data_IF_600501378314
#
_entry.id   IF_600501378314
#
_cell.length_a   1.000
_cell.length_b   1.000
_cell.length_c   1.000
_cell.angle_alpha   90.00
_cell.angle_beta   90.00
_cell.angle_gamma   90.00
#
_symmetry.space_group_name_H-M   'P 1'
#
loop_
_entity.id
_entity.type
_entity.pdbx_description
1 polymer ?
#
# COMPACT_ATOMS: atom_id res chain seq x y z
N UNK A 1 4.88 -14.33 -3.76
CA UNK A 1 4.91 -12.97 -3.26
C UNK A 1 5.66 -12.71 -2.25
N UNK A 2 6.86 -12.12 -1.84
CA UNK A 2 7.72 -11.82 -0.79
C UNK A 2 6.89 -10.90 0.17
N UNK A 3 6.25 -11.25 1.84
CA UNK A 3 5.75 -10.72 2.42
C UNK A 3 6.75 -10.14 2.89
N UNK A 4 6.07 -8.93 3.81
CA UNK A 4 7.57 -7.88 4.68
C UNK A 4 8.05 -8.90 5.68
N UNK A 5 8.26 -9.90 5.99
CA UNK A 5 8.79 -10.50 7.04
C UNK A 5 10.52 -10.43 7.29
N UNK A 6 11.15 -10.11 6.41
CA UNK A 6 12.83 -9.21 6.17
C UNK A 6 12.25 -8.34 5.91
N UNK A 7 12.75 -6.81 6.55
CA UNK A 7 12.96 -5.60 6.25
C UNK A 7 14.61 -5.87 5.17
N UNK A 8 15.34 -6.76 4.92
CA UNK A 8 16.78 -6.87 4.15
C UNK A 8 15.50 -6.89 2.69
N UNK A 9 15.20 -7.75 2.51
CA UNK A 9 14.32 -8.05 1.58
C UNK A 9 13.25 -6.84 0.82
N UNK A 10 12.84 -6.08 1.65
CA UNK A 10 11.99 -5.29 1.66
C UNK A 10 12.73 -4.01 0.93
N UNK A 11 13.76 -3.88 1.37
CA UNK A 11 14.90 -2.61 0.86
C UNK A 11 14.81 -2.87 -0.46
N UNK A 12 15.44 -4.02 -0.89
CA UNK A 12 16.12 -4.18 -1.90
C UNK A 12 14.85 -4.17 -3.38
N UNK A 13 13.39 -4.31 -2.89
CA UNK A 13 12.48 -4.67 -3.62
C UNK A 13 12.49 -3.17 -4.90
N UNK A 14 12.94 -2.94 -6.20
CA UNK A 14 12.54 -2.40 -7.21
C UNK A 14 11.34 -1.90 -6.98
N UNK A 15 11.61 -0.21 -6.80
CA UNK A 15 10.30 0.49 -7.10
C UNK A 15 9.06 0.24 -7.92
N UNK A 16 9.20 -0.02 -9.26
CA UNK A 16 8.60 -0.58 -10.26
C UNK A 16 7.87 -1.81 -10.08
N UNK A 17 8.49 -2.57 -8.75
CA UNK A 17 8.11 -3.62 -8.56
C UNK A 17 7.41 -4.14 -7.59
N UNK A 18 7.19 -2.96 -6.37
CA UNK A 18 6.84 -2.42 -5.01
C UNK A 18 4.94 -2.95 -5.57
N UNK A 19 4.58 -3.61 -4.84
CA UNK A 19 3.04 -3.31 -4.43
C UNK A 19 2.69 -3.31 -3.02
N UNK A 20 1.09 -2.57 -3.03
CA UNK A 20 1.21 -2.59 -1.67
C UNK A 20 -0.44 -3.61 -1.51
N UNK A 21 0.07 -3.95 -0.11
CA UNK A 21 -1.67 -4.62 0.32
C UNK A 21 -1.85 -5.02 1.84
N UNK A 22 -3.18 -4.87 2.08
CA UNK A 22 -3.75 -5.17 3.79
C UNK A 22 -3.22 -6.08 4.15
N UNK A 23 -3.98 -7.42 2.92
CA UNK A 23 -4.18 -9.01 3.23
C UNK A 23 -5.59 -8.75 4.36
N UNK A 24 -6.49 -7.89 4.23
CA UNK A 24 -7.49 -7.96 5.20
C UNK A 24 -8.26 -8.60 4.79
N UNK A 25 -9.18 -9.11 5.41
CA UNK A 25 -9.35 -9.31 6.81
C UNK A 25 -8.45 -9.56 8.05
N UNK A 26 -7.18 -9.86 7.77
CA UNK A 26 -5.91 -10.53 8.23
C UNK A 26 -4.62 -9.68 8.10
N UNK A 27 -3.74 -9.90 9.54
CA UNK A 27 -3.06 -9.11 9.61
C UNK A 27 -3.66 -7.40 10.25
N UNK A 28 -3.68 -7.69 11.40
CA UNK A 28 -4.34 -6.32 11.79
C UNK A 28 -3.03 -5.12 12.22
N UNK A 29 -3.58 -3.56 11.24
CA UNK A 29 -1.92 -3.16 11.95
C UNK A 29 -1.86 -2.41 13.12
N UNK A 30 -2.25 -2.92 14.32
CA UNK A 30 -1.99 -2.53 15.41
C UNK A 30 -2.35 -3.85 16.40
N UNK A 31 -1.81 -3.82 17.44
CA UNK A 31 -1.94 -5.01 18.47
C UNK A 31 -3.53 -4.92 19.34
N UNK A 32 -4.45 -5.87 19.37
CA UNK A 32 -5.87 -5.15 20.09
C UNK A 32 -7.36 -5.00 18.73
N UNK A 33 -6.14 -4.91 17.81
CA UNK A 33 -7.15 -5.17 16.51
C UNK A 33 -7.70 -6.33 15.85
N UNK A 34 -9.01 -6.79 16.03
CA UNK A 34 -9.68 -8.34 15.81
C UNK A 34 -9.39 -8.12 14.15
N UNK A 35 -9.88 -7.33 13.90
CA UNK A 35 -10.11 -7.38 11.86
C UNK A 35 -9.40 -6.29 11.27
N UNK A 36 -8.39 -6.74 9.89
CA UNK A 36 -8.03 -5.28 9.01
C UNK A 36 -8.91 -5.38 8.08
N UNK A 37 -8.66 -4.33 7.24
CA UNK A 37 -9.75 -3.46 6.58
C UNK A 37 -9.12 -2.83 5.08
N UNK A 38 -9.43 -2.97 4.13
CA UNK A 38 -8.65 -2.43 2.49
C UNK A 38 -8.19 -0.83 3.00
N UNK A 39 -8.77 -0.03 3.62
CA UNK A 39 -8.30 1.26 3.86
C UNK A 39 -7.19 1.54 4.95
N UNK A 40 -6.56 0.68 5.80
CA UNK A 40 -5.72 0.47 6.61
C UNK A 40 -4.16 0.20 5.50
N UNK A 41 -3.97 0.38 3.97
CA UNK A 41 -3.13 0.58 3.31
C UNK A 41 -2.01 1.24 3.74
N UNK A 42 -2.18 2.70 4.46
CA UNK A 42 -1.22 3.62 4.70
C UNK A 42 -0.24 2.57 5.60
N UNK A 43 -0.59 1.79 6.83
CA UNK A 43 -0.64 1.22 8.05
C UNK A 43 1.57 0.36 7.13
N UNK A 44 0.74 -0.39 5.96
CA UNK A 44 2.20 -1.52 5.62
C UNK A 44 2.75 -0.45 4.58
N UNK A 45 2.26 1.15 4.24
CA UNK A 45 3.26 1.85 3.14
C UNK A 45 3.98 2.68 4.38
N UNK A 46 3.89 3.00 5.96
CA UNK A 46 4.72 3.66 6.58
C UNK A 46 5.93 2.89 7.22
N UNK A 47 4.96 1.27 6.99
CA UNK A 47 6.71 0.35 7.64
C UNK A 47 7.66 0.44 6.73
N UNK A 48 6.89 -0.02 5.12
CA UNK A 48 7.91 0.19 3.47
C UNK A 48 8.44 1.72 3.98
N UNK A 49 7.83 2.70 4.07
CA UNK A 49 8.43 4.24 4.21
C UNK A 49 9.83 4.34 5.01
N UNK A 50 9.30 3.78 6.50
CA UNK A 50 10.68 3.59 7.61
C UNK A 50 11.55 2.95 7.18
N UNK A 51 11.84 1.71 6.42
CA UNK A 51 12.34 0.61 5.70
C UNK A 51 13.43 1.43 4.66
N UNK A 52 12.71 2.39 3.85
CA UNK A 52 13.62 2.45 2.55
C UNK A 52 13.57 3.91 2.53
N UNK A 53 13.74 4.67 3.77
CA UNK A 53 13.75 6.06 4.29
C UNK A 53 13.60 6.79 2.97
N UNK A 54 12.20 6.65 3.04
CA UNK A 54 11.55 6.97 1.42
C UNK A 54 9.73 7.42 1.81
N UNK A 55 9.74 9.14 1.49
CA UNK A 55 8.07 9.30 2.12
C UNK A 55 6.80 8.42 1.78
N UNK A 56 5.98 8.01 2.45
CA UNK A 56 4.73 7.27 2.38
C UNK A 56 3.76 7.67 1.00
N UNK A 57 3.87 8.58 1.13
CA UNK A 57 2.89 9.55 -0.81
C UNK A 57 3.66 8.81 -1.50
N UNK A 58 5.50 9.15 -1.13
CA UNK A 58 5.63 8.54 -2.92
C UNK A 58 5.63 7.04 -3.04
N UNK A 59 5.80 6.34 -2.33
CA UNK A 59 5.66 4.42 -1.76
C UNK A 59 4.05 4.62 -2.53
N UNK A 60 2.85 5.24 -1.66
CA UNK A 60 1.73 4.98 -2.15
C UNK A 60 1.37 5.30 -3.79
N UNK A 61 1.90 6.29 -4.25
CA UNK A 61 2.00 6.77 -5.49
C UNK A 61 2.42 5.62 -6.89
N UNK A 62 3.99 5.33 -6.44
CA UNK A 62 4.50 4.07 -7.11
C UNK A 62 3.73 2.91 -7.21
N UNK A 63 3.24 2.54 -5.90
CA UNK A 63 2.41 1.18 -5.47
C UNK A 63 1.50 1.01 -6.72
N UNK A 64 0.23 2.25 -6.45
CA UNK A 64 -1.13 2.51 -7.21
C UNK A 64 -0.38 2.79 -8.83
N UNK A 65 0.63 3.17 -9.22
CA UNK A 65 1.00 3.14 -10.73
C UNK A 65 1.03 1.76 -11.22
N UNK A 66 1.88 1.25 -10.50
CA UNK A 66 1.96 -0.60 -10.53
C UNK A 66 1.03 -1.30 -10.39
N UNK A 67 0.11 -1.16 -9.23
CA UNK A 67 -1.31 -1.60 -9.64
C UNK A 67 -2.34 -1.64 -10.66
N UNK A 68 -2.08 -0.44 -10.76
CA UNK A 68 -2.76 0.08 -12.65
C UNK A 68 -2.37 -0.51 -13.75
N UNK A 69 -1.03 -0.45 -13.86
CA UNK A 69 -0.04 -1.22 -14.63
C UNK A 69 -0.58 -2.68 -15.09
N UNK A 70 -0.48 -3.42 -13.60
CA UNK A 70 -0.52 -5.00 -13.88
C UNK A 70 -2.24 -5.40 -13.78
N UNK A 71 -2.70 -4.63 -13.09
CA UNK A 71 -3.88 -5.52 -13.13
C UNK A 71 -5.25 -4.30 -13.89
N UNK A 72 -4.62 -3.06 -14.72
CA UNK A 72 -5.37 -2.75 -15.45
C UNK A 72 -6.95 -1.95 -14.79
N UNK A 73 -7.08 -1.90 -13.26
CA UNK A 73 -8.09 -1.05 -12.38
C UNK A 73 -8.15 -0.15 -13.24
N UNK A 74 -9.29 0.64 -13.59
CA UNK A 74 -10.17 1.70 -13.96
C UNK A 74 -9.77 2.76 -12.78
N UNK A 75 -9.00 3.75 -13.04
CA UNK A 75 -8.88 4.73 -11.85
C UNK A 75 -10.35 5.10 -11.80
N UNK A 76 -10.68 5.03 -10.35
CA UNK A 76 -11.93 4.49 -9.81
C UNK A 76 -12.30 6.25 -9.48
N UNK A 77 -12.91 6.96 -10.25
CA UNK A 77 -13.86 7.96 -10.30
C UNK A 77 -14.14 7.89 -9.34
N UNK A 78 -13.73 8.92 -8.17
CA UNK A 78 -14.69 8.82 -6.86
C UNK A 78 -15.89 9.27 -7.08
N UNK A 79 -17.16 8.60 -6.60
CA UNK A 79 -18.14 9.18 -7.05
C UNK A 79 -18.65 10.48 -6.82
N UNK A 80 -17.75 11.50 -5.86
CA UNK A 80 -17.75 12.93 -5.16
C UNK A 80 -16.87 13.42 -6.40
N UNK A 81 -16.57 13.44 -7.45
CA UNK A 81 -15.71 14.28 -8.23
C UNK A 81 -16.66 15.37 -8.75
N UNK A 82 -18.28 15.57 -9.18
CA UNK A 82 -18.91 16.35 -9.06
C UNK A 82 -19.32 16.83 -7.98
N UNK A 83 -19.12 17.18 -6.60
CA UNK A 83 -19.46 17.27 -5.02
C UNK A 83 -18.37 18.69 -5.38
N UNK A 84 -18.53 20.02 -5.61
CA UNK A 84 -17.61 20.93 -4.90
C UNK A 84 -17.91 21.32 -3.01
N UNK A 85 -16.83 21.20 -2.52
CA UNK A 85 -17.13 21.98 -1.28
C UNK A 85 -16.42 23.15 -0.91
#
# INVERSE_FOLDING_TARGET
MKSIQDPRTVALIPSEQLLLETYAPYLPPAPGCRLNHPWNVLSPAKQVAFIRNTPPSLLLKVANANAMDIYGCPETRHPVDGLQY
#
